data_IF_583738636393
#
_entry.id   IF_583738636393
#
_cell.length_a   1.000
_cell.length_b   1.000
_cell.length_c   1.000
_cell.angle_alpha   90.00
_cell.angle_beta   90.00
_cell.angle_gamma   90.00
#
_symmetry.space_group_name_H-M   'P 1'
#
loop_
_entity.id
_entity.type
_entity.pdbx_description
1 polymer ?
#
# COMPACT_ATOMS: atom_id res chain seq x y z
N UNK A 1 1.25 -15.19 8.25
CA UNK A 1 2.43 -14.88 8.91
C UNK A 1 3.41 -13.33 7.63
N UNK A 2 3.44 -12.61 7.50
CA UNK A 2 3.70 -11.19 7.34
C UNK A 2 4.82 -11.64 6.40
N UNK A 3 5.18 -12.02 5.18
CA UNK A 3 6.45 -12.31 4.49
C UNK A 3 7.27 -11.11 4.57
N UNK A 4 8.83 -11.12 5.73
CA UNK A 4 9.04 -10.01 5.76
C UNK A 4 9.83 -9.46 4.97
N UNK A 5 9.78 -7.99 4.43
CA UNK A 5 10.90 -7.27 3.24
C UNK A 5 10.84 -7.33 1.93
N UNK A 6 9.33 -7.05 1.29
CA UNK A 6 9.49 -6.63 0.00
C UNK A 6 8.97 -4.92 0.30
N UNK A 7 10.42 -3.98 0.31
CA UNK A 7 10.59 -2.74 0.26
C UNK A 7 9.98 -2.19 -0.76
N UNK A 8 8.67 -1.81 -0.96
CA UNK A 8 8.39 -1.34 -1.58
C UNK A 8 8.73 0.28 -1.02
N UNK A 9 9.24 0.82 -2.24
CA UNK A 9 10.16 1.99 -1.73
C UNK A 9 8.77 3.55 -1.01
N UNK A 10 7.58 2.88 -1.93
CA UNK A 10 6.64 4.42 -1.72
C UNK A 10 6.03 3.64 -0.02
N UNK A 11 6.59 2.87 0.49
CA UNK A 11 5.69 2.43 1.49
C UNK A 11 5.85 3.76 2.96
N UNK A 12 6.94 4.51 2.48
CA UNK A 12 7.60 5.40 3.81
C UNK A 12 7.30 6.45 2.64
N UNK A 13 6.67 7.29 1.61
CA UNK A 13 6.20 7.93 1.22
C UNK A 13 5.09 8.07 1.16
N UNK A 14 3.72 7.40 1.15
CA UNK A 14 2.48 7.12 1.66
C UNK A 14 2.45 8.18 2.75
N UNK A 15 2.58 7.96 3.83
CA UNK A 15 2.40 8.37 5.17
C UNK A 15 2.75 9.50 5.25
N UNK A 16 3.40 10.11 4.72
CA UNK A 16 4.27 11.37 4.65
C UNK A 16 3.16 12.45 3.68
N UNK A 17 2.55 11.75 2.21
CA UNK A 17 1.62 12.57 1.66
C UNK A 17 0.46 12.84 2.51
N UNK A 18 0.28 11.58 3.29
CA UNK A 18 -0.94 11.79 4.43
C UNK A 18 -2.26 10.68 3.65
N UNK A 19 -1.47 9.65 2.90
CA UNK A 19 -2.50 8.39 2.84
C UNK A 19 -2.43 7.41 4.10
N UNK A 20 -3.62 6.82 4.51
CA UNK A 20 -3.39 5.95 5.52
C UNK A 20 -3.93 4.78 4.80
N UNK A 21 -3.19 3.32 5.83
CA UNK A 21 -3.08 2.31 5.09
C UNK A 21 -4.57 1.40 5.45
N UNK A 22 -5.18 0.96 4.24
CA UNK A 22 -6.87 0.49 4.20
C UNK A 22 -7.03 -0.70 4.80
N UNK A 23 -6.09 -1.37 3.71
CA UNK A 23 -5.74 -3.23 3.95
C UNK A 23 -4.28 -3.61 3.50
N UNK A 24 -4.48 -4.94 3.85
CA UNK A 24 -3.42 -6.01 3.71
C UNK A 24 -4.29 -6.80 2.84
N UNK A 25 -3.96 -7.63 1.51
CA UNK A 25 -4.30 -8.47 0.44
C UNK A 25 -2.92 -9.49 0.54
N UNK A 26 -3.33 -10.63 0.96
CA UNK A 26 -2.07 -11.51 0.69
C UNK A 26 -2.34 -12.66 -0.47
N UNK A 27 -1.45 -12.62 -0.79
CA UNK A 27 -0.87 -13.45 -2.30
C UNK A 27 -2.66 -13.09 -3.39
N UNK A 28 -3.34 -11.86 -3.90
CA UNK A 28 -4.12 -11.78 -4.47
C UNK A 28 -4.06 -11.15 -5.56
N UNK A 29 -2.66 -10.73 -5.77
CA UNK A 29 -2.23 -10.55 -7.19
C UNK A 29 -0.86 -11.55 -7.63
N UNK A 30 -1.09 -12.19 -8.63
CA UNK A 30 -0.26 -12.87 -9.43
C UNK A 30 0.73 -11.87 -10.36
N UNK A 31 1.52 -11.86 -10.17
CA UNK A 31 2.64 -10.81 -11.09
C UNK A 31 3.94 -12.26 -12.27
N UNK A 32 4.18 -11.81 -12.82
CA UNK A 32 5.19 -12.65 -13.60
C UNK A 32 5.16 -14.27 -13.39
N UNK A 33 4.06 -14.75 -12.69
CA UNK A 33 3.62 -15.70 -12.74
C UNK A 33 4.01 -16.19 -10.95
N UNK A 34 4.11 -15.09 -10.63
CA UNK A 34 4.61 -15.05 -9.09
C UNK A 34 3.41 -14.64 -7.91
N UNK A 35 2.66 -15.46 -6.95
CA UNK A 35 1.62 -14.80 -6.18
C UNK A 35 2.61 -13.70 -5.04
N UNK A 36 1.82 -12.47 -4.92
CA UNK A 36 2.27 -11.22 -4.47
C UNK A 36 1.51 -10.78 -3.71
N UNK A 37 1.70 -10.22 -2.31
CA UNK A 37 0.89 -9.32 -1.41
C UNK A 37 0.28 -8.09 -1.60
N UNK A 38 -0.50 -7.79 -1.38
CA UNK A 38 -1.15 -5.99 -2.10
C UNK A 38 -1.21 -5.35 -0.65
N UNK A 39 -1.10 -3.84 -0.65
CA UNK A 39 -1.41 -2.98 0.64
C UNK A 39 -1.94 -1.90 -0.08
N UNK A 40 -3.18 -1.79 -0.12
CA UNK A 40 -3.90 -0.31 -0.38
C UNK A 40 -3.91 0.47 0.51
N UNK A 41 -3.53 1.72 -0.25
CA UNK A 41 -3.05 2.86 0.46
C UNK A 41 -4.76 3.83 -0.04
N UNK A 42 -4.96 4.30 1.01
CA UNK A 42 -6.44 5.71 0.69
C UNK A 42 -5.77 7.01 1.35
N UNK A 43 -6.28 8.35 0.36
CA UNK A 43 -6.37 9.43 0.78
C UNK A 43 -7.34 9.90 0.93
N UNK A 44 -8.08 10.42 2.38
CA UNK A 44 -9.34 11.20 2.49
C UNK A 44 -9.39 12.33 1.97
N UNK A 45 -10.73 12.60 1.15
CA UNK A 45 -11.46 13.16 -0.03
C UNK A 45 -10.96 15.23 1.13
N UNK A 46 -11.50 15.07 1.83
CA UNK A 46 -11.49 16.50 2.89
C UNK A 46 -9.76 16.46 2.60
N UNK A 47 -8.19 16.03 3.19
CA UNK A 47 -7.08 15.90 3.23
C UNK A 47 -6.84 16.13 1.43
N UNK A 48 -7.31 15.91 0.45
CA UNK A 48 -6.99 16.01 -1.21
C UNK A 48 -7.27 17.04 -1.59
N UNK A 49 -8.96 18.03 -0.91
CA UNK A 49 -9.10 19.08 -1.29
C UNK A 49 -8.83 20.26 -0.59
N UNK A 50 -7.94 19.92 0.77
CA UNK A 50 -6.91 21.00 1.56
C UNK A 50 -5.55 21.50 1.08
N UNK A 51 -5.40 20.90 -0.09
CA UNK A 51 -4.30 21.05 -0.89
C UNK A 51 -3.95 21.70 -1.91
#
# INVERSE_FOLDING_TARGET
>A
MLKPDFPLHSKRLTPRLGMRREAYLGENESVKGEWTDGVVYAMPDRRWRAR
#
